data_IF_702011714265
#
_entry.id   IF_702011714265
#
_cell.length_a   1.000
_cell.length_b   1.000
_cell.length_c   1.000
_cell.angle_alpha   90.00
_cell.angle_beta   90.00
_cell.angle_gamma   90.00
#
_symmetry.space_group_name_H-M   'P 1'
#
loop_
_entity.id
_entity.type
_entity.pdbx_description
1 polymer ?
#
# COMPACT_ATOMS: atom_id res chain seq x y z
N UNK A 1 16.67 5.29 -5.14
CA UNK A 1 17.69 4.08 -5.30
C UNK A 1 18.41 4.89 -6.94
N UNK A 2 17.95 5.87 -7.42
CA UNK A 2 18.98 6.29 -8.90
C UNK A 2 19.05 6.97 -8.75
N UNK A 3 18.82 8.42 -7.93
CA UNK A 3 18.72 9.81 -7.47
C UNK A 3 17.70 10.37 -8.28
N UNK A 4 16.62 10.05 -9.01
CA UNK A 4 15.70 10.50 -10.22
C UNK A 4 14.37 10.04 -9.39
N UNK A 5 13.33 10.92 -9.66
CA UNK A 5 12.06 10.38 -9.54
C UNK A 5 11.45 9.47 -9.25
N UNK A 6 10.65 8.10 -8.74
CA UNK A 6 10.23 7.02 -8.81
C UNK A 6 9.28 7.09 -10.14
N UNK A 7 9.16 6.17 -10.52
CA UNK A 7 8.85 5.87 -12.21
C UNK A 7 7.91 4.32 -12.76
N UNK A 8 7.45 3.89 -11.02
CA UNK A 8 6.41 2.56 -10.94
C UNK A 8 5.48 3.22 -10.86
N UNK A 9 4.46 2.53 -11.16
CA UNK A 9 2.81 2.64 -11.24
C UNK A 9 2.03 2.42 -9.81
N UNK A 10 2.90 2.66 -8.43
CA UNK A 10 1.85 2.86 -7.80
C UNK A 10 1.44 4.40 -7.41
N UNK A 11 0.69 4.46 -7.06
CA UNK A 11 -0.45 5.55 -6.80
C UNK A 11 -0.55 5.83 -5.61
N UNK A 12 -0.73 4.99 -4.65
CA UNK A 12 -1.10 5.22 -2.89
C UNK A 12 -0.53 4.49 -2.19
N UNK A 13 0.08 4.66 -1.17
CA UNK A 13 0.20 3.37 -0.07
C UNK A 13 -0.08 3.92 1.41
N UNK A 14 -0.66 3.18 2.43
CA UNK A 14 -1.49 3.37 3.47
C UNK A 14 -0.83 2.42 4.23
N UNK A 15 -0.60 2.70 5.29
CA UNK A 15 0.38 1.99 6.55
C UNK A 15 -0.19 2.43 8.15
N UNK A 16 -0.66 1.64 8.22
CA UNK A 16 -1.06 1.45 9.63
C UNK A 16 0.03 1.10 10.61
N UNK A 17 0.20 1.56 11.88
CA UNK A 17 1.20 1.62 13.23
C UNK A 17 0.87 2.45 13.99
N UNK A 18 1.63 2.08 15.12
CA UNK A 18 1.26 2.25 16.24
C UNK A 18 2.04 4.17 16.81
N UNK A 19 2.66 3.98 15.87
CA UNK A 19 3.55 4.99 16.14
C UNK A 19 3.87 5.81 14.30
N UNK A 20 3.17 6.68 14.46
CA UNK A 20 2.80 7.58 13.12
C UNK A 20 4.21 8.12 12.33
N UNK A 21 5.15 8.54 13.45
CA UNK A 21 6.67 8.62 12.74
C UNK A 21 7.32 7.10 12.07
N UNK A 22 6.66 6.44 12.70
CA UNK A 22 7.15 4.92 12.23
C UNK A 22 6.43 4.62 11.07
N UNK A 23 5.01 5.14 10.77
CA UNK A 23 3.93 4.80 9.71
C UNK A 23 4.47 5.55 8.72
N UNK A 24 5.11 6.73 8.70
CA UNK A 24 5.29 7.35 7.42
C UNK A 24 6.66 7.36 7.27
N UNK A 25 7.48 6.82 7.80
CA UNK A 25 8.82 6.25 7.32
C UNK A 25 8.65 5.18 6.04
N UNK A 26 7.85 4.42 6.85
CA UNK A 26 7.56 3.20 5.99
C UNK A 26 6.83 3.42 4.62
N UNK A 27 5.93 4.10 4.60
CA UNK A 27 5.31 4.61 3.87
C UNK A 27 6.03 5.03 2.94
N UNK A 28 6.89 6.20 2.96
CA UNK A 28 8.15 6.59 2.00
C UNK A 28 8.90 5.51 1.92
N UNK A 29 9.44 4.48 2.30
CA UNK A 29 10.19 3.49 1.67
C UNK A 29 9.11 2.54 0.92
N UNK A 30 8.09 2.42 1.13
CA UNK A 30 6.97 1.46 0.35
C UNK A 30 6.89 2.73 -1.08
N UNK A 31 6.94 3.42 -1.17
CA UNK A 31 6.68 4.46 -2.22
C UNK A 31 7.86 4.47 -2.98
N UNK A 32 9.05 4.49 -2.40
CA UNK A 32 10.31 4.38 -3.16
C UNK A 32 10.56 3.01 -3.89
N UNK A 33 10.11 1.81 -2.85
CA UNK A 33 10.53 0.38 -3.46
C UNK A 33 9.15 -0.20 -4.80
N UNK A 34 7.69 0.77 -4.34
CA UNK A 34 6.92 0.56 -5.60
C UNK A 34 6.41 -1.10 -4.76
N UNK A 35 4.80 -1.74 -5.21
CA UNK A 35 3.76 -2.41 -4.64
C UNK A 35 4.33 -3.57 -5.00
N UNK A 36 5.08 -4.36 -5.78
CA UNK A 36 5.30 -5.65 -5.85
C UNK A 36 6.40 -5.48 -4.67
N UNK A 37 7.46 -5.10 -4.73
CA UNK A 37 8.82 -5.85 -3.55
C UNK A 37 8.38 -5.02 -2.60
N UNK A 38 7.60 -3.45 -2.25
CA UNK A 38 7.01 -2.98 -0.63
C UNK A 38 5.84 -4.20 -0.10
N UNK A 39 4.92 -5.14 -0.70
CA UNK A 39 4.05 -5.59 -0.40
C UNK A 39 4.99 -7.15 0.49
N UNK A 40 5.98 -7.77 -0.39
CA UNK A 40 7.19 -8.40 0.15
C UNK A 40 7.79 -8.57 1.57
N UNK A 41 8.32 -7.06 1.26
CA UNK A 41 8.95 -6.13 2.64
C UNK A 41 7.69 -6.51 3.64
N UNK A 42 6.39 -5.44 3.17
CA UNK A 42 5.66 -5.58 4.34
C UNK A 42 5.32 -6.81 5.06
N UNK A 43 5.03 -7.78 4.50
CA UNK A 43 4.33 -9.31 4.97
C UNK A 43 5.31 -10.11 5.64
N UNK A 44 6.95 -9.74 5.18
CA UNK A 44 7.99 -10.24 5.81
C UNK A 44 8.33 -9.65 7.42
N UNK A 45 7.55 -8.34 7.55
CA UNK A 45 7.55 -7.76 9.01
C UNK A 45 6.41 -7.78 9.85
N UNK A 46 5.13 -8.32 9.16
CA UNK A 46 4.09 -8.24 9.57
C UNK A 46 3.25 -7.05 9.56
N UNK A 47 3.66 -6.14 9.04
CA UNK A 47 3.27 -4.87 8.67
C UNK A 47 1.53 -4.80 8.12
N UNK A 48 1.02 -3.93 8.93
CA UNK A 48 -0.44 -3.63 7.87
C UNK A 48 -0.50 -2.38 7.19
N UNK A 49 -0.29 -2.80 5.96
CA UNK A 49 -0.34 -1.92 4.50
C UNK A 49 -1.16 -2.05 3.58
N UNK A 50 -2.22 -1.16 2.62
CA UNK A 50 -2.42 -1.04 2.02
C UNK A 50 -1.70 -0.14 0.47
N UNK A 51 -1.77 -0.46 -0.94
CA UNK A 51 -1.40 -0.61 -1.97
C UNK A 51 -2.48 -0.30 -2.98
N UNK A 52 -2.83 0.78 -3.69
CA UNK A 52 -3.03 1.25 -5.22
C UNK A 52 -1.93 1.56 -5.90
N UNK A 53 -2.06 0.53 -7.21
CA UNK A 53 -1.49 0.75 -8.11
C UNK A 53 -2.07 1.31 -9.33
N UNK A 54 -1.62 1.70 -10.56
CA UNK A 54 -2.29 1.88 -11.77
C UNK A 54 -1.98 1.29 -13.12
N UNK A 55 -3.23 0.20 -13.43
CA UNK A 55 -2.36 -0.81 -14.51
C UNK A 55 -3.35 -0.54 -15.84
N UNK A 56 -2.66 0.03 -16.46
CA UNK A 56 -3.47 0.66 -17.94
C UNK A 56 -4.46 2.29 -17.26
N UNK A 57 -5.57 2.20 -17.18
CA UNK A 57 -6.68 2.88 -17.08
C UNK A 57 -7.18 2.51 -15.91
N UNK A 58 -6.80 1.11 -15.31
CA UNK A 58 -7.66 0.94 -14.27
C UNK A 58 -6.73 1.15 -12.91
N UNK A 59 -7.60 1.01 -11.40
CA UNK A 59 -6.60 1.08 -10.14
C UNK A 59 -6.71 -0.53 -10.11
N UNK A 60 -5.81 -1.14 -9.35
CA UNK A 60 -5.26 -2.61 -8.75
C UNK A 60 -5.25 -2.51 -7.14
N UNK A 61 -5.88 -2.34 -6.38
CA UNK A 61 -5.77 -2.58 -5.21
C UNK A 61 -5.39 -4.08 -4.78
N UNK A 62 -4.27 -3.73 -3.31
CA UNK A 62 -3.70 -4.94 -2.67
C UNK A 62 -3.14 -4.55 -1.18
N UNK A 63 -3.19 -5.87 -0.81
CA UNK A 63 -2.73 -5.43 1.14
C UNK A 63 -1.83 -6.54 1.95
N UNK A 64 -1.82 -5.99 3.00
CA UNK A 64 -0.90 -7.27 3.60
C UNK A 64 -2.00 -7.90 4.46
N UNK A 65 -1.89 -9.06 4.88
CA UNK A 65 -2.65 -10.02 5.68
C UNK A 65 -2.95 -9.01 7.12
N UNK A 66 -2.14 -8.47 7.89
CA UNK A 66 -1.85 -7.53 8.96
C UNK A 66 -3.16 -6.34 8.83
N UNK A 67 -3.15 -5.98 7.32
CA UNK A 67 -4.55 -4.73 6.85
C UNK A 67 -5.31 -5.14 7.23
N UNK A 68 -5.77 -6.53 6.94
CA UNK A 68 -6.96 -7.08 6.75
C UNK A 68 -8.30 -6.66 7.56
N UNK A 69 -7.97 -6.67 9.03
CA UNK A 69 -8.60 -5.84 10.19
C UNK A 69 -9.27 -4.55 10.40
N UNK A 70 -8.38 -3.73 9.58
CA UNK A 70 -9.26 -2.33 8.48
C UNK A 70 -10.17 -2.53 7.89
N UNK A 71 -9.91 -3.59 6.38
CA UNK A 71 -11.13 -3.12 5.91
C UNK A 71 -12.34 -3.19 6.68
N UNK A 72 -13.66 -2.37 5.93
CA UNK A 72 -14.77 -2.55 6.66
C UNK A 72 -15.40 -3.37 5.27
N UNK A 73 -15.86 -4.17 5.90
CA UNK A 73 -16.84 -5.13 5.00
C UNK A 73 -18.10 -4.56 4.14
N UNK A 74 -17.60 -3.42 3.36
CA UNK A 74 -18.78 -2.50 2.53
C UNK A 74 -18.93 -3.20 1.10
N UNK A 75 -19.48 -4.06 1.73
CA UNK A 75 -20.57 -4.52 0.09
C UNK A 75 -21.82 -4.18 0.14
N UNK A 76 -21.91 -3.19 0.09
CA UNK A 76 -23.33 -2.29 -0.10
C UNK A 76 -22.93 -0.91 -0.45
N UNK A 77 -22.78 -0.81 -1.89
CA UNK A 77 -23.95 0.75 -2.60
C UNK A 77 -23.59 0.45 -3.72
N UNK A 78 -23.78 -0.51 -5.43
CA UNK A 78 -24.41 -0.57 -6.63
C UNK A 78 -25.44 -0.78 -6.61
N UNK A 79 -26.53 -0.44 -6.31
CA UNK A 79 -27.96 -0.68 -6.74
C UNK A 79 -29.26 0.58 -6.43
N UNK A 80 -28.78 1.75 -7.15
CA UNK A 80 -30.01 2.94 -7.19
C UNK A 80 -29.51 3.27 -8.38
#
# INVERSE_FOLDING_TARGET
RTGYPVSHDLVSVTVIHDSAMLADAWATAFAVLGAAQGRAVAEARSLAVYFIQRVGEDFVHSHTPAFAPYLEDHAEVASQ
#
